data_IF_608475017575
#
_entry.id   IF_608475017575
#
_cell.length_a   1.000
_cell.length_b   1.000
_cell.length_c   1.000
_cell.angle_alpha   90.00
_cell.angle_beta   90.00
_cell.angle_gamma   90.00
#
_symmetry.space_group_name_H-M   'P 1'
#
loop_
_entity.id
_entity.type
_entity.pdbx_description
1 polymer ?
#
# COMPACT_ATOMS: atom_id res chain seq x y z
N UNK A 1 -3.47 10.39 -5.60
CA UNK A 1 -3.55 10.83 -4.05
C UNK A 1 -2.03 10.33 -3.99
N UNK A 2 -1.39 11.11 -3.55
CA UNK A 2 0.34 11.34 -3.35
C UNK A 2 0.49 9.89 -2.59
N UNK A 3 1.83 9.23 -2.62
CA UNK A 3 2.08 8.05 -1.92
C UNK A 3 3.70 8.53 -1.96
N UNK A 4 4.18 8.84 -0.64
CA UNK A 4 5.40 8.85 -0.28
C UNK A 4 6.22 8.17 0.44
N UNK A 5 7.47 8.02 0.72
CA UNK A 5 8.16 7.31 1.14
C UNK A 5 9.45 8.01 1.79
N UNK A 6 9.30 8.02 3.45
CA UNK A 6 10.38 8.72 4.62
C UNK A 6 11.09 7.86 5.10
N UNK A 7 12.18 8.77 5.55
CA UNK A 7 12.91 7.58 6.68
C UNK A 7 12.57 8.01 8.02
N UNK A 8 12.20 6.92 8.32
CA UNK A 8 12.98 6.92 10.32
C UNK A 8 14.21 6.73 10.10
N UNK A 9 14.73 8.04 11.33
CA UNK A 9 16.02 7.72 11.56
C UNK A 9 16.63 6.15 12.72
N UNK A 10 17.47 5.31 12.65
CA UNK A 10 17.74 4.29 13.19
C UNK A 10 17.45 4.51 14.68
N UNK A 11 17.91 5.93 15.23
CA UNK A 11 17.67 6.12 16.60
C UNK A 11 16.17 6.61 17.37
N UNK A 12 15.34 6.92 15.76
CA UNK A 12 13.77 7.29 16.29
C UNK A 12 13.15 5.64 16.47
N UNK A 13 13.92 5.01 15.46
CA UNK A 13 13.70 3.15 15.52
C UNK A 13 13.62 2.97 16.29
N UNK A 14 14.72 2.91 17.14
CA UNK A 14 15.14 2.15 18.49
C UNK A 14 14.25 2.28 19.73
N UNK A 15 14.31 4.04 19.64
CA UNK A 15 13.45 4.37 20.43
C UNK A 15 11.71 4.44 20.68
N UNK A 16 11.12 4.02 19.49
CA UNK A 16 10.06 4.15 19.21
C UNK A 16 9.47 2.52 19.17
N UNK A 17 10.65 1.63 18.82
CA UNK A 17 10.09 -0.01 18.18
C UNK A 17 10.96 -0.41 19.10
N UNK A 18 12.12 -0.06 20.17
CA UNK A 18 12.81 -0.96 20.73
C UNK A 18 12.19 -2.74 20.97
N UNK A 19 13.02 -3.70 19.97
CA UNK A 19 12.27 -4.83 20.47
C UNK A 19 11.86 -5.67 18.88
N UNK A 20 11.29 -4.44 18.44
CA UNK A 20 10.50 -5.05 17.47
C UNK A 20 10.84 -5.83 16.44
N UNK A 21 10.71 -6.80 15.44
CA UNK A 21 11.43 -7.55 14.25
C UNK A 21 10.30 -7.45 13.11
N UNK A 22 11.10 -7.61 11.96
CA UNK A 22 9.82 -8.24 10.97
C UNK A 22 9.01 -9.14 10.91
N UNK A 23 7.72 -8.90 10.49
CA UNK A 23 6.34 -9.85 11.24
C UNK A 23 5.72 -8.81 12.07
N UNK A 24 6.13 -8.34 13.14
CA UNK A 24 5.83 -7.15 14.23
C UNK A 24 5.21 -6.15 13.69
N UNK A 25 3.82 -5.49 14.43
CA UNK A 25 3.25 -4.43 13.80
C UNK A 25 3.47 -3.28 14.69
N UNK A 26 4.29 -2.17 14.20
CA UNK A 26 4.71 -1.04 14.85
C UNK A 26 3.56 0.10 15.24
N UNK A 27 2.92 0.26 16.58
CA UNK A 27 1.34 0.57 16.18
C UNK A 27 1.75 2.27 16.51
N UNK A 28 2.32 2.74 15.31
CA UNK A 28 2.13 4.38 15.27
C UNK A 28 0.95 4.56 14.64
N UNK A 29 1.01 6.06 14.61
CA UNK A 29 0.00 6.83 14.09
C UNK A 29 0.54 8.14 13.56
N UNK A 30 2.07 8.53 13.62
CA UNK A 30 1.96 9.69 13.48
C UNK A 30 3.92 9.88 12.76
N UNK A 31 4.15 10.36 12.05
CA UNK A 31 5.65 10.67 11.25
C UNK A 31 6.07 12.56 11.74
N UNK A 32 6.91 12.59 12.92
CA UNK A 32 7.32 13.73 13.04
C UNK A 32 8.69 14.17 11.76
N UNK A 33 8.26 15.41 11.11
CA UNK A 33 8.42 15.79 10.42
C UNK A 33 8.18 16.92 9.42
N UNK A 34 9.13 18.28 9.73
CA UNK A 34 8.62 19.01 9.53
C UNK A 34 8.95 20.04 7.76
N UNK A 35 9.49 18.75 7.11
CA UNK A 35 10.03 18.74 5.90
C UNK A 35 8.79 19.38 4.91
N UNK A 36 9.21 20.23 3.89
CA UNK A 36 8.62 21.03 2.81
C UNK A 36 8.12 19.57 1.78
N UNK A 37 9.22 19.12 1.47
CA UNK A 37 8.99 18.15 0.74
C UNK A 37 7.57 17.11 1.09
N UNK A 38 7.14 17.15 1.95
CA UNK A 38 5.76 16.59 2.69
C UNK A 38 4.39 17.31 2.09
N UNK A 39 4.72 18.53 1.80
CA UNK A 39 3.48 19.27 1.18
C UNK A 39 2.08 18.60 0.29
N UNK A 40 2.73 17.35 -0.61
CA UNK A 40 1.92 16.79 -0.93
C UNK A 40 1.08 15.87 -0.60
N UNK A 41 1.18 15.76 0.43
CA UNK A 41 0.16 14.92 1.37
C UNK A 41 -0.76 15.75 2.29
N UNK A 42 -0.76 17.30 2.00
CA UNK A 42 -1.80 18.29 2.32
C UNK A 42 -3.26 17.99 1.90
N UNK A 43 -3.39 17.34 0.54
CA UNK A 43 -4.49 16.98 -0.30
C UNK A 43 -4.76 15.65 0.23
N UNK A 44 -3.98 14.69 1.02
CA UNK A 44 -4.31 13.46 1.18
C UNK A 44 -3.39 12.96 1.09
N UNK A 45 -3.74 11.01 0.92
CA UNK A 45 -2.59 9.97 0.36
C UNK A 45 -2.07 9.00 1.59
N UNK A 46 -0.50 8.64 1.27
CA UNK A 46 -0.40 7.82 2.36
C UNK A 46 1.34 8.16 2.61
N UNK A 47 1.52 7.42 3.58
CA UNK A 47 3.35 7.56 3.91
C UNK A 47 3.88 6.22 4.40
N UNK A 48 4.62 6.09 3.45
CA UNK A 48 5.44 4.76 3.80
C UNK A 48 6.54 5.00 4.70
N UNK A 49 6.62 4.69 5.90
CA UNK A 49 8.04 4.89 6.67
C UNK A 49 9.02 3.56 6.47
N UNK A 50 10.13 3.87 6.13
CA UNK A 50 11.05 2.87 6.27
C UNK A 50 12.45 3.51 7.21
N UNK A 51 12.96 1.94 7.38
CA UNK A 51 14.18 2.05 8.17
C UNK A 51 15.07 1.79 7.80
N UNK A 52 16.52 1.99 8.18
CA UNK A 52 18.10 1.06 7.21
C UNK A 52 18.58 0.39 8.69
N UNK A 53 18.71 -0.96 8.08
CA UNK A 53 18.85 -1.65 9.61
C UNK A 53 20.38 -1.64 9.63
N UNK A 54 21.37 -2.18 10.38
CA UNK A 54 22.62 -2.84 10.68
C UNK A 54 22.15 -4.15 10.38
N UNK A 55 23.60 -5.29 10.38
CA UNK A 55 24.74 -4.53 9.74
C UNK A 55 24.67 -4.33 7.96
N UNK A 56 23.85 -4.56 7.60
CA UNK A 56 23.94 -4.75 5.98
C UNK A 56 23.38 -4.01 5.26
N UNK A 57 22.61 -3.13 5.73
CA UNK A 57 21.91 -2.08 5.00
C UNK A 57 20.36 -2.29 5.06
N UNK A 58 19.86 -3.18 5.36
CA UNK A 58 18.40 -3.89 5.34
C UNK A 58 17.71 -2.51 5.54
N UNK A 59 16.69 -2.51 4.04
CA UNK A 59 15.86 -1.13 4.01
C UNK A 59 14.60 -2.19 4.48
N UNK A 60 14.21 -1.62 5.71
CA UNK A 60 13.03 -2.13 6.29
C UNK A 60 11.47 -1.24 5.96
N UNK A 61 10.38 -1.48 5.65
CA UNK A 61 9.07 -0.89 5.83
C UNK A 61 8.47 -1.05 7.16
N UNK A 62 8.12 -0.27 7.81
CA UNK A 62 8.30 0.07 9.24
C UNK A 62 6.80 0.34 9.72
N UNK A 63 6.36 1.26 8.60
CA UNK A 63 4.34 1.44 8.81
C UNK A 63 4.11 2.18 7.38
N UNK A 64 2.71 1.93 7.51
CA UNK A 64 2.00 2.59 6.31
C UNK A 64 0.85 3.18 7.13
N UNK A 65 1.40 4.79 6.89
CA UNK A 65 0.08 5.91 7.54
C UNK A 65 -0.56 6.06 6.43
N UNK A 66 -2.28 6.25 6.48
CA UNK A 66 -3.15 6.40 5.94
C UNK A 66 -4.09 7.63 6.80
N UNK A 67 -5.07 7.97 5.64
CA UNK A 67 -5.75 9.28 6.10
C UNK A 67 -5.32 10.29 6.95
N UNK A 68 -3.76 11.05 6.39
CA UNK A 68 -3.42 12.10 7.08
C UNK A 68 -3.80 13.25 7.41
N UNK A 69 -3.02 13.76 8.53
CA UNK A 69 -3.38 15.37 8.63
C UNK A 69 -2.23 15.90 9.30
N UNK A 70 -2.09 17.17 8.76
CA UNK A 70 -1.02 17.71 9.62
C UNK A 70 -0.78 18.23 11.25
N UNK A 71 0.30 18.17 12.13
CA UNK A 71 0.00 18.58 13.02
C UNK A 71 1.09 19.90 13.13
N UNK A 72 1.32 20.13 14.78
CA UNK A 72 2.55 20.78 14.70
C UNK A 72 3.94 20.14 14.63
N UNK A 73 4.15 18.46 15.07
CA UNK A 73 4.89 18.25 14.73
C UNK A 73 5.36 17.14 13.60
N UNK A 74 4.40 17.47 12.42
CA UNK A 74 4.40 16.57 11.16
C UNK A 74 3.17 15.91 10.96
N UNK A 75 2.92 15.03 10.91
CA UNK A 75 1.35 14.38 10.29
C UNK A 75 1.50 13.39 11.35
N UNK A 76 -0.24 13.32 11.56
CA UNK A 76 -1.09 12.22 12.14
C UNK A 76 -1.98 11.33 10.69
N UNK A 77 -1.90 10.21 11.18
CA UNK A 77 -2.41 9.18 10.52
C UNK A 77 -3.52 8.00 11.15
N UNK A 78 -4.21 7.29 10.70
CA UNK A 78 -4.93 6.08 11.04
C UNK A 78 -3.33 5.33 11.72
N UNK A 79 -3.81 4.80 12.58
CA UNK A 79 -2.76 3.88 13.65
C UNK A 79 -2.74 2.77 12.50
N UNK A 80 -1.30 2.61 12.84
CA UNK A 80 -0.77 1.68 11.33
C UNK A 80 -0.81 0.09 11.94
N UNK A 81 -1.37 -0.65 10.65
CA UNK A 81 -1.42 -1.85 11.02
C UNK A 81 -0.77 -3.43 9.40
N UNK A 82 0.36 -2.39 9.15
CA UNK A 82 1.28 -3.34 8.17
C UNK A 82 2.38 -3.70 9.10
N UNK A 83 2.65 -4.77 9.01
CA UNK A 83 3.75 -5.43 9.97
C UNK A 83 5.25 -4.87 9.28
N UNK A 84 6.29 -5.01 10.32
CA UNK A 84 7.39 -4.61 10.01
C UNK A 84 7.78 -5.11 8.68
N UNK A 85 8.86 -5.16 7.68
CA UNK A 85 8.99 -5.93 6.67
C UNK A 85 10.22 -6.01 6.12
N UNK A 86 11.25 -6.54 6.22
CA UNK A 86 12.66 -6.66 5.19
C UNK A 86 11.99 -6.52 3.40
N UNK A 87 12.22 -5.59 3.20
CA UNK A 87 11.90 -4.98 1.45
C UNK A 87 13.12 -4.40 1.05
N UNK A 88 14.68 -5.17 1.40
CA UNK A 88 15.58 -4.41 0.89
C UNK A 88 15.57 -5.42 -0.56
N UNK A 89 14.82 -6.52 -1.36
CA UNK A 89 14.79 -6.59 -2.32
C UNK A 89 14.08 -6.11 -3.43
N UNK A 90 13.70 -4.91 -3.02
CA UNK A 90 12.79 -3.76 -3.39
C UNK A 90 13.87 -2.39 -3.89
N UNK A 91 15.07 -2.33 -3.55
CA UNK A 91 16.03 -1.26 -3.51
C UNK A 91 16.48 -1.33 -5.19
N UNK A 92 16.78 -2.45 -6.12
CA UNK A 92 17.00 -2.19 -7.39
C UNK A 92 15.80 -2.15 -8.42
N UNK A 93 14.33 -2.35 -7.90
CA UNK A 93 13.27 -2.08 -8.69
C UNK A 93 12.75 -0.86 -8.20
N UNK A 94 13.27 -0.28 -7.13
CA UNK A 94 12.09 1.07 -7.01
C UNK A 94 12.88 2.37 -8.06
N UNK A 95 12.36 2.89 -8.54
CA UNK A 95 12.48 4.01 -9.06
C UNK A 95 11.77 5.13 -8.47
N UNK A 96 10.90 5.41 -8.17
CA UNK A 96 10.05 6.83 -7.80
C UNK A 96 9.59 7.52 -8.61
N UNK A 97 8.74 8.80 -8.37
CA UNK A 97 8.37 9.77 -9.50
C UNK A 97 9.51 10.37 -10.39
N UNK A 98 11.15 10.44 -9.78
CA UNK A 98 11.70 10.87 -10.41
C UNK A 98 12.51 10.21 -11.36
N UNK A 99 12.56 8.99 -11.25
CA UNK A 99 12.93 7.80 -12.21
C UNK A 99 14.25 7.73 -11.70
N UNK A 100 14.85 7.90 -11.42
CA UNK A 100 16.29 7.68 -10.83
C UNK A 100 16.78 6.82 -9.88
N UNK A 101 15.69 5.97 -8.70
CA UNK A 101 15.68 5.17 -8.14
C UNK A 101 16.56 5.34 -6.97
N UNK A 102 16.70 4.24 -5.94
CA UNK A 102 17.84 4.12 -5.05
C UNK A 102 19.16 4.26 -5.22
N UNK A 103 19.88 5.09 -5.67
CA UNK A 103 21.76 5.35 -5.74
C UNK A 103 22.46 5.65 -4.43
N UNK A 104 22.58 4.83 -3.98
CA UNK A 104 23.40 5.34 -2.69
C UNK A 104 24.75 3.84 -2.85
N UNK A 105 25.47 4.73 -1.88
CA UNK A 105 26.95 4.09 -2.05
C UNK A 105 26.66 2.94 -1.02
N UNK A 106 27.84 1.76 -0.59
CA UNK A 106 27.72 1.40 0.24
C UNK A 106 28.23 2.10 1.75
N UNK A 107 27.15 2.17 2.60
CA UNK A 107 27.15 2.80 4.07
C UNK A 107 26.47 3.82 3.77
N UNK A 108 25.88 4.31 2.65
CA UNK A 108 24.96 5.80 2.54
C UNK A 108 23.54 5.25 2.21
N UNK A 109 23.13 4.11 2.40
CA UNK A 109 21.50 4.28 2.17
C UNK A 109 20.69 5.42 3.13
N UNK A 110 20.73 5.00 4.83
CA UNK A 110 19.94 6.15 5.22
C UNK A 110 20.35 7.78 5.00
N UNK A 111 21.47 7.79 4.38
CA UNK A 111 21.78 9.47 3.98
C UNK A 111 21.12 9.76 2.82
N UNK A 112 20.93 8.63 1.65
CA UNK A 112 20.36 8.86 0.46
C UNK A 112 18.61 8.87 0.40
N UNK A 113 18.07 8.29 1.69
CA UNK A 113 16.39 8.55 1.98
C UNK A 113 16.68 10.10 2.93
N UNK A 114 16.80 10.58 3.28
CA UNK A 114 16.63 11.79 4.23
C UNK A 114 15.77 12.65 3.65
N UNK A 115 15.47 12.77 2.80
CA UNK A 115 14.91 13.81 1.55
C UNK A 115 13.67 12.77 1.26
N UNK A 116 12.25 12.62 1.66
CA UNK A 116 10.91 12.19 1.13
C UNK A 116 10.96 11.94 -0.33
N UNK A 117 10.62 11.19 -1.06
CA UNK A 117 10.17 10.76 -2.56
C UNK A 117 8.90 10.23 -2.74
N UNK A 118 8.09 10.49 -3.68
CA UNK A 118 7.26 10.46 -4.41
C UNK A 118 7.20 9.28 -4.80
N UNK A 119 6.58 8.37 -4.16
CA UNK A 119 6.47 6.76 -5.18
C UNK A 119 5.46 7.04 -6.48
N UNK A 120 5.88 5.89 -7.10
CA UNK A 120 5.31 5.66 -8.45
C UNK A 120 4.15 4.35 -7.48
N UNK A 121 3.21 4.38 -8.77
CA UNK A 121 2.38 3.21 -8.35
C UNK A 121 3.04 1.51 -8.24
N UNK A 122 3.99 1.62 -9.37
CA UNK A 122 4.62 0.54 -9.42
C UNK A 122 5.59 0.42 -7.95
N UNK A 123 6.04 1.19 -7.40
CA UNK A 123 6.89 1.23 -6.13
C UNK A 123 6.33 0.72 -4.85
N UNK A 124 4.57 1.46 -4.61
CA UNK A 124 3.54 0.73 -3.83
C UNK A 124 3.38 -0.38 -4.26
N UNK A 125 3.33 -0.81 -5.03
CA UNK A 125 2.73 -2.26 -5.38
C UNK A 125 3.63 -3.21 -4.85
N UNK A 126 4.88 -2.79 -5.21
CA UNK A 126 5.89 -3.79 -4.87
C UNK A 126 6.38 -3.80 -3.06
N UNK A 127 5.97 -2.20 -2.40
CA UNK A 127 6.62 -2.23 -0.99
C UNK A 127 5.15 -3.02 -0.53
N UNK A 128 4.00 -2.90 -0.74
CA UNK A 128 2.97 -3.29 -0.13
C UNK A 128 2.58 -4.99 -0.33
N UNK A 129 2.98 -5.73 -1.64
CA UNK A 129 3.23 -7.29 -1.61
C UNK A 129 4.46 -7.91 -1.00
N UNK A 130 6.03 -6.94 -0.55
CA UNK A 130 6.82 -7.43 -0.16
C UNK A 130 6.17 -7.67 1.70
N UNK A 131 5.30 -6.78 2.16
CA UNK A 131 5.02 -6.32 3.44
C UNK A 131 3.79 -7.54 3.81
N UNK A 132 2.85 -8.15 2.66
CA UNK A 132 2.15 -8.84 3.72
C UNK A 132 0.65 -7.86 3.36
N UNK A 133 0.71 -6.74 3.46
CA UNK A 133 0.01 -5.57 3.26
C UNK A 133 -0.59 -4.34 2.58
N UNK A 134 -0.64 -5.62 1.31
CA UNK A 134 -1.73 -4.43 0.23
C UNK A 134 -2.77 -4.79 0.61
N UNK A 135 -3.94 -4.23 0.03
CA UNK A 135 -5.40 -4.15 0.47
C UNK A 135 -6.20 -5.52 0.48
N UNK A 136 -6.41 -6.01 1.82
CA UNK A 136 -6.77 -7.07 1.88
C UNK A 136 -8.00 -7.76 0.85
N UNK A 137 -7.64 -9.02 0.37
CA UNK A 137 -9.08 -9.21 -1.10
C UNK A 137 -9.88 -9.94 0.00
N UNK A 138 -11.02 -8.98 0.23
CA UNK A 138 -12.29 -9.77 0.48
C UNK A 138 -13.41 -10.39 -0.33
N UNK A 139 -13.01 -10.24 -1.40
CA UNK A 139 -13.71 -11.50 -1.86
C UNK A 139 -14.24 -12.68 -1.41
N UNK A 140 -14.83 -13.13 -1.09
CA UNK A 140 -15.34 -14.94 -0.10
C UNK A 140 -15.14 -16.19 -1.63
N UNK A 141 -14.66 -17.13 -1.14
CA UNK A 141 -14.59 -18.05 -2.39
C UNK A 141 -16.06 -18.62 -2.40
N UNK A 142 -16.11 -18.84 -3.46
CA UNK A 142 -17.31 -19.59 -4.38
C UNK A 142 -16.73 -20.37 -5.14
N UNK A 143 -17.49 -22.05 -4.44
CA UNK A 143 -16.64 -23.25 -4.91
C UNK A 143 -18.04 -23.58 -6.37
N UNK A 144 -19.11 -23.07 -6.39
CA UNK A 144 -19.94 -23.69 -7.63
C UNK A 144 -20.60 -22.03 -7.83
N UNK A 145 -19.65 -21.63 -8.61
CA UNK A 145 -19.90 -20.06 -9.49
C UNK A 145 -19.63 -20.56 -10.53
N UNK A 146 -20.89 -20.00 -11.91
CA UNK A 146 -20.78 -19.63 -13.40
C UNK A 146 -19.47 -19.04 -13.61
N UNK A 147 -18.97 -18.69 -13.31
CA UNK A 147 -17.72 -17.24 -13.37
C UNK A 147 -16.26 -17.73 -12.53
N UNK A 148 -14.76 -17.60 -12.98
CA UNK A 148 -13.81 -17.82 -12.17
C UNK A 148 -13.98 -17.21 -10.80
N UNK A 149 -13.76 -17.78 -9.98
CA UNK A 149 -13.85 -16.98 -8.33
C UNK A 149 -12.57 -16.07 -8.34
N UNK A 150 -13.05 -15.21 -7.79
CA UNK A 150 -12.01 -13.80 -7.54
C UNK A 150 -11.28 -13.52 -6.17
N UNK A 151 -11.40 -15.07 -5.01
CA UNK A 151 -11.19 -15.15 -4.00
C UNK A 151 -9.29 -15.42 -4.12
N UNK A 152 -8.66 -14.46 -2.45
CA UNK A 152 -7.51 -15.05 -2.41
C UNK A 152 -6.83 -16.08 -2.96
N UNK A 153 -7.32 -17.12 -2.88
CA UNK A 153 -7.25 -18.72 -3.01
C UNK A 153 -6.93 -18.64 -4.91
N UNK A 154 -8.53 -18.25 -5.66
CA UNK A 154 -8.52 -18.24 -7.02
C UNK A 154 -7.86 -17.62 -7.68
N UNK A 155 -7.71 -16.13 -7.09
CA UNK A 155 -7.18 -15.09 -7.90
C UNK A 155 -6.31 -15.13 -9.11
N UNK A 156 -5.10 -15.79 -8.20
CA UNK A 156 -3.72 -15.91 -9.15
C UNK A 156 -3.58 -16.99 -11.01
N UNK A 157 -5.07 -17.56 -11.00
CA UNK A 157 -5.30 -18.31 -11.61
C UNK A 157 -6.85 -17.74 -12.58
N UNK A 158 -7.08 -16.63 -11.91
CA UNK A 158 -8.64 -16.33 -12.44
C UNK A 158 -8.19 -15.32 -13.44
N UNK A 159 -8.75 -15.31 -14.74
CA UNK A 159 -8.51 -14.79 -15.73
C UNK A 159 -8.58 -13.02 -15.87
N UNK A 160 -8.62 -12.43 -16.71
CA UNK A 160 -9.27 -10.83 -16.71
C UNK A 160 -10.51 -10.67 -17.28
N UNK A 161 -11.07 -11.48 -18.22
CA UNK A 161 -11.94 -11.83 -18.49
C UNK A 161 -12.71 -13.05 -18.72
N UNK A 162 -14.05 -13.38 -18.52
CA UNK A 162 -14.81 -14.80 -18.27
C UNK A 162 -15.81 -14.45 -19.18
N UNK A 163 -16.83 -15.64 -19.44
CA UNK A 163 -17.93 -15.64 -19.73
C UNK A 163 -18.76 -16.87 -19.11
N UNK A 164 -20.15 -16.54 -19.03
CA UNK A 164 -20.78 -17.16 -18.50
C UNK A 164 -22.32 -16.91 -19.36
N UNK A 165 -23.59 -18.27 -19.62
CA UNK A 165 -24.27 -17.89 -19.85
C UNK A 165 -24.74 -17.23 -21.31
N UNK A 166 -23.50 -16.80 -21.83
CA UNK A 166 -23.31 -15.97 -23.18
C UNK A 166 -23.34 -14.42 -23.43
N UNK A 167 -22.89 -13.89 -21.35
CA UNK A 167 -22.59 -13.12 -21.65
C UNK A 167 -20.86 -12.53 -21.05
N UNK A 168 -20.12 -11.77 -21.30
CA UNK A 168 -18.69 -11.36 -21.30
C UNK A 168 -18.70 -10.74 -20.18
N UNK A 169 -17.52 -10.68 -19.34
CA UNK A 169 -17.19 -10.70 -17.96
C UNK A 169 -16.17 -9.89 -18.15
N UNK A 170 -15.99 -8.80 -17.58
CA UNK A 170 -13.81 -7.56 -17.49
C UNK A 170 -14.55 -8.37 -15.94
N UNK A 171 -12.62 -8.50 -15.18
CA UNK A 171 -12.45 -8.15 -13.98
C UNK A 171 -12.20 -7.10 -13.07
N UNK A 172 -13.29 -6.03 -12.07
CA UNK A 172 -13.00 -4.99 -11.85
C UNK A 172 -12.49 -5.46 -10.29
N UNK A 173 -12.35 -4.23 -9.80
CA UNK A 173 -12.17 -3.87 -8.28
C UNK A 173 -12.44 -2.81 -7.66
N UNK A 174 -12.75 -2.47 -6.58
CA UNK A 174 -12.83 -1.39 -5.34
C UNK A 174 -11.95 -1.79 -4.48
N UNK A 175 -11.35 -0.21 -3.65
CA UNK A 175 -10.99 -0.84 -2.64
C UNK A 175 -11.66 0.52 -1.43
N UNK A 176 -11.50 -0.17 -0.30
CA UNK A 176 -11.71 0.83 0.78
C UNK A 176 -11.24 0.58 2.22
N UNK A 177 -10.28 1.21 2.74
CA UNK A 177 -10.07 1.22 3.90
C UNK A 177 -8.91 -0.02 4.19
N UNK A 178 -8.13 -0.20 3.29
CA UNK A 178 -7.30 -0.93 3.11
C UNK A 178 -7.24 -2.75 2.83
N UNK A 179 -8.83 -2.40 2.14
CA UNK A 179 -9.82 -4.02 1.78
C UNK A 179 -10.09 -3.94 0.48
N UNK A 180 -10.06 -4.94 -0.53
CA UNK A 180 -9.72 -5.00 -1.80
C UNK A 180 -10.61 -5.64 -2.19
N UNK A 181 -12.00 -5.13 -2.89
CA UNK A 181 -13.26 -6.39 -3.34
C UNK A 181 -13.17 -6.66 -5.02
N UNK A 182 -12.78 -7.59 -5.56
CA UNK A 182 -12.98 -7.90 -6.83
C UNK A 182 -14.16 -8.74 -7.20
N UNK A 183 -14.68 -7.92 -8.56
CA UNK A 183 -16.19 -8.34 -9.03
C UNK A 183 -15.96 -8.40 -10.65
N UNK A 184 -16.81 -9.42 -10.83
CA UNK A 184 -17.18 -9.35 -12.71
C UNK A 184 -17.84 -8.59 -12.84
N UNK A 185 -17.59 -7.00 -13.66
CA UNK A 185 -18.49 -6.25 -14.43
C UNK A 185 -18.98 -6.69 -15.67
N UNK A 186 -20.15 -6.98 -16.08
CA UNK A 186 -20.97 -7.41 -17.65
C UNK A 186 -20.05 -6.28 -18.51
N UNK A 187 -19.35 -6.95 -19.50
CA UNK A 187 -18.67 -6.30 -20.58
C UNK A 187 -19.19 -4.72 -21.40
N UNK A 188 -20.74 -5.13 -21.54
CA UNK A 188 -21.48 -4.26 -21.92
C UNK A 188 -22.11 -3.10 -20.68
N UNK A 189 -21.19 -2.91 -19.61
CA UNK A 189 -21.03 -2.22 -18.47
C UNK A 189 -19.96 -1.07 -18.47
N UNK A 190 -18.98 -2.15 -18.96
CA UNK A 190 -17.79 -1.42 -19.29
C UNK A 190 -17.48 0.47 -19.33
N UNK A 191 -18.99 0.91 -20.01
CA UNK A 191 -18.39 2.31 -20.09
C UNK A 191 -19.23 3.12 -19.12
N UNK A 192 -19.82 2.56 -17.99
CA UNK A 192 -20.47 2.74 -17.14
C UNK A 192 -19.46 2.40 -15.76
N UNK A 193 -18.54 1.98 -15.77
CA UNK A 193 -17.43 1.16 -14.88
C UNK A 193 -17.40 2.30 -13.72
N UNK A 194 -17.02 3.34 -13.45
CA UNK A 194 -17.43 4.47 -12.69
C UNK A 194 -17.92 4.50 -11.79
N UNK A 195 -19.43 4.53 -12.41
CA UNK A 195 -20.43 4.70 -11.27
C UNK A 195 -20.95 3.04 -10.48
N UNK A 196 -20.62 2.35 -11.67
CA UNK A 196 -20.79 0.80 -11.28
C UNK A 196 -19.67 0.67 -9.55
N UNK A 197 -18.65 0.74 -10.17
CA UNK A 197 -17.60 1.05 -8.70
C UNK A 197 -18.25 2.04 -7.61
N UNK A 198 -18.30 2.98 -7.86
CA UNK A 198 -19.19 3.64 -6.79
C UNK A 198 -20.12 3.25 -6.03
N UNK A 199 -20.91 2.45 -6.72
CA UNK A 199 -22.18 1.58 -5.76
C UNK A 199 -21.59 0.50 -5.60
N UNK A 200 -20.75 -0.22 -5.61
CA UNK A 200 -20.11 -1.27 -5.16
C UNK A 200 -18.78 -0.79 -4.11
N UNK A 201 -18.59 0.19 -4.23
CA UNK A 201 -17.75 0.82 -3.22
C UNK A 201 -18.99 1.66 -1.87
N UNK A 202 -19.53 1.56 -2.52
CA UNK A 202 -20.59 2.34 -1.15
C UNK A 202 -21.18 0.81 -0.61
N UNK A 203 -21.71 -0.27 -1.02
CA UNK A 203 -22.05 -1.00 -0.76
C UNK A 203 -21.13 -1.79 0.43
N UNK A 204 -19.54 -1.96 -0.07
CA UNK A 204 -18.81 -2.65 0.82
C UNK A 204 -18.15 -1.87 2.16
N UNK A 205 -18.35 -0.26 2.00
CA UNK A 205 -18.22 0.33 2.95
C UNK A 205 -19.44 0.19 3.83
N UNK A 206 -20.75 0.36 3.54
CA UNK A 206 -21.84 -0.17 4.64
C UNK A 206 -21.99 -1.14 4.90
N UNK A 207 -21.05 -2.50 4.73
CA UNK A 207 -20.61 -3.60 5.15
C UNK A 207 -19.85 -3.71 6.05
N UNK A 208 -18.57 -2.68 5.94
CA UNK A 208 -17.40 -2.62 7.10
C UNK A 208 -17.95 -1.40 8.02
N UNK A 209 -18.76 -0.88 8.15
CA UNK A 209 -19.12 -0.17 9.15
C UNK A 209 -20.63 -0.27 10.07
N UNK A 210 -20.85 -1.55 9.75
CA UNK A 210 -21.96 -2.34 10.69
C UNK A 210 -21.13 -3.11 11.41
#
# INVERSE_FOLDING_TARGET
MPDMLAIISKAIFEKEAAGLSPGQVLPTDRYRSQSRHLSPLEDGGRLFLVTVRPPNESLWLVAVLEGLSPDDEGWVGRKNRIPITDVTSAIPTLRFESGKGLQAAKGALGMSLQTPRVLTSTDVELLLASAGGGPINFTAHQEHSALPCLCKQCFPRSPERAEAQGMRFVRAQVETSGRLLYYWLPEELAGDSRAVAQAVRGALIGRLGA
#
